data_IF_243941766064
#
_entry.id   IF_243941766064
#
_cell.length_a   1.000
_cell.length_b   1.000
_cell.length_c   1.000
_cell.angle_alpha   90.00
_cell.angle_beta   90.00
_cell.angle_gamma   90.00
#
_symmetry.space_group_name_H-M   'P 1'
#
loop_
_entity.id
_entity.type
_entity.pdbx_description
1 polymer ?
#
# COMPACT_ATOMS: atom_id res chain seq x y z
N UNK A 1 -1.66 -18.02 29.85
CA UNK A 1 -1.64 -18.98 28.58
C UNK A 1 -2.74 -18.66 27.79
N UNK A 2 -2.67 -17.84 26.46
CA UNK A 2 -3.63 -17.50 26.10
C UNK A 2 -3.89 -18.31 24.10
N UNK A 3 -3.53 -19.56 24.31
CA UNK A 3 -3.15 -20.24 23.13
C UNK A 3 -4.22 -20.87 21.90
N UNK A 4 -4.62 -21.29 22.38
CA UNK A 4 -5.89 -21.66 21.28
C UNK A 4 -7.11 -20.65 21.09
N UNK A 5 -7.92 -20.13 21.78
CA UNK A 5 -8.65 -19.28 21.45
C UNK A 5 -8.61 -18.17 20.83
N UNK A 6 -6.79 -17.55 21.13
CA UNK A 6 -6.43 -16.19 20.30
C UNK A 6 -6.12 -16.69 18.70
N UNK A 7 -5.59 -18.03 18.56
CA UNK A 7 -5.47 -17.69 17.16
C UNK A 7 -6.95 -18.57 16.39
N UNK A 8 -7.26 -19.47 17.15
CA UNK A 8 -9.16 -19.66 16.96
C UNK A 8 -9.33 -18.07 15.78
N UNK A 9 -9.60 -17.29 17.09
CA UNK A 9 -9.99 -15.98 16.57
C UNK A 9 -9.56 -15.33 15.30
N UNK A 10 -7.71 -15.09 15.42
CA UNK A 10 -7.29 -14.93 14.34
C UNK A 10 -7.40 -15.45 12.84
N UNK A 11 -7.72 -16.74 12.75
CA UNK A 11 -8.47 -17.87 11.95
C UNK A 11 -9.50 -17.30 11.32
N UNK A 12 -10.57 -16.80 11.85
CA UNK A 12 -12.15 -16.83 11.69
C UNK A 12 -12.13 -15.79 10.09
N UNK A 13 -12.99 -16.22 9.83
CA UNK A 13 -13.44 -15.83 8.29
C UNK A 13 -13.79 -14.81 7.22
N UNK A 14 -14.42 -14.27 8.68
CA UNK A 14 -14.95 -12.54 9.06
C UNK A 14 -13.99 -11.63 8.00
N UNK A 15 -12.96 -11.57 8.45
CA UNK A 15 -11.50 -11.22 8.09
C UNK A 15 -10.30 -11.92 7.71
N UNK A 16 -10.30 -11.93 6.18
CA UNK A 16 -9.80 -12.96 5.32
C UNK A 16 -8.28 -12.29 5.21
N UNK A 17 -8.20 -11.26 4.91
CA UNK A 17 -6.38 -10.77 5.38
C UNK A 17 -5.91 -11.04 6.69
N UNK A 18 -6.32 -10.84 7.64
CA UNK A 18 -6.23 -10.90 9.30
C UNK A 18 -5.78 -12.95 9.08
N UNK A 19 -6.91 -13.65 8.35
CA UNK A 19 -6.29 -14.82 8.19
C UNK A 19 -5.58 -15.58 7.24
N UNK A 20 -4.94 -14.90 6.60
CA UNK A 20 -4.34 -14.92 5.44
C UNK A 20 -2.71 -14.92 6.09
N UNK A 21 -2.71 -13.19 7.07
CA UNK A 21 -1.28 -13.24 7.74
C UNK A 21 -1.14 -13.87 9.03
N UNK A 22 -2.19 -14.43 9.74
CA UNK A 22 -2.09 -15.67 10.71
C UNK A 22 -1.64 -16.61 10.39
N UNK A 23 -2.07 -17.41 8.94
CA UNK A 23 -1.89 -18.26 8.74
C UNK A 23 -0.13 -18.15 8.50
N UNK A 24 0.56 -17.27 7.37
CA UNK A 24 1.57 -16.80 6.44
C UNK A 24 2.75 -16.74 7.71
N UNK A 25 2.79 -16.02 8.70
CA UNK A 25 3.63 -15.20 9.17
C UNK A 25 3.65 -15.57 10.87
N UNK A 26 2.43 -15.94 11.30
CA UNK A 26 2.38 -16.88 12.52
C UNK A 26 2.89 -18.15 12.76
N UNK A 27 1.71 -19.37 11.67
CA UNK A 27 1.76 -20.62 11.79
C UNK A 27 3.02 -21.13 10.49
N UNK A 28 3.69 -20.48 9.75
CA UNK A 28 4.13 -20.41 8.42
C UNK A 28 3.92 -21.63 7.72
N UNK A 29 2.43 -21.04 7.26
CA UNK A 29 1.66 -21.50 6.60
C UNK A 29 2.50 -21.59 4.73
N UNK A 30 2.55 -22.06 3.89
CA UNK A 30 2.94 -21.96 2.84
C UNK A 30 1.84 -21.18 1.91
N UNK A 31 2.72 -20.17 1.28
CA UNK A 31 1.74 -19.36 -0.12
C UNK A 31 0.70 -20.51 -0.79
N UNK A 32 1.24 -21.42 -1.23
CA UNK A 32 0.57 -22.66 -1.96
C UNK A 32 -0.29 -23.33 -0.72
N UNK A 33 -0.14 -23.01 0.42
CA UNK A 33 -1.43 -24.18 0.88
C UNK A 33 -3.02 -23.74 0.49
N UNK A 34 -3.56 -25.03 0.48
CA UNK A 34 -4.95 -24.46 -0.08
C UNK A 34 -6.20 -23.30 0.71
N UNK A 35 -5.50 -23.24 2.35
CA UNK A 35 -5.96 -22.12 3.19
C UNK A 35 -5.68 -21.24 2.83
N UNK A 36 -4.53 -20.77 2.85
CA UNK A 36 -3.41 -19.43 2.55
C UNK A 36 -4.23 -18.69 0.97
N UNK A 37 -4.27 -19.61 0.35
CA UNK A 37 -4.66 -19.60 -1.41
C UNK A 37 -6.06 -18.99 -1.11
N UNK A 38 -7.32 -19.75 -0.21
CA UNK A 38 -8.33 -19.30 0.31
C UNK A 38 -8.80 -18.42 0.38
N UNK A 39 -7.69 -17.59 1.62
CA UNK A 39 -7.72 -16.81 2.38
C UNK A 39 -7.51 -15.44 1.61
N UNK A 40 -6.47 -15.38 1.05
CA UNK A 40 -5.81 -14.53 -0.01
C UNK A 40 -7.24 -14.08 -1.04
N UNK A 41 -7.55 -15.12 -1.71
CA UNK A 41 -8.33 -14.81 -2.32
C UNK A 41 -9.90 -14.25 -1.88
N UNK A 42 -9.80 -14.63 -0.69
CA UNK A 42 -11.27 -13.47 0.37
C UNK A 42 -11.13 -12.34 0.73
N UNK A 43 -9.76 -11.72 0.14
CA UNK A 43 -9.39 -10.26 0.96
C UNK A 43 -10.04 -9.55 -0.30
N UNK A 44 -10.28 -9.70 -0.83
CA UNK A 44 -11.18 -8.39 -2.15
C UNK A 44 -12.45 -8.88 -2.15
N UNK A 45 -13.15 -9.96 -1.43
CA UNK A 45 -14.52 -10.54 -1.34
C UNK A 45 -15.24 -9.82 -0.13
N UNK A 46 -14.84 -10.05 1.01
CA UNK A 46 -14.88 -9.74 2.36
C UNK A 46 -14.10 -9.43 3.19
N UNK A 47 -14.67 -8.60 4.62
CA UNK A 47 -14.20 -7.85 5.04
C UNK A 47 -13.84 -6.31 4.46
N UNK A 48 -12.20 -5.85 5.15
CA UNK A 48 -11.97 -4.68 5.02
C UNK A 48 -11.67 -4.16 3.99
N UNK A 49 -11.00 -5.35 3.08
CA UNK A 49 -10.34 -4.75 2.09
C UNK A 49 -11.54 -4.97 1.24
N UNK A 50 -12.08 -6.31 1.00
CA UNK A 50 -13.51 -5.36 0.14
C UNK A 50 -14.23 -4.04 0.44
N UNK A 51 -14.33 -4.18 1.51
CA UNK A 51 -15.22 -2.33 1.57
C UNK A 51 -14.50 -1.70 1.32
N UNK A 52 -13.18 -0.98 1.41
CA UNK A 52 -12.43 -0.49 0.73
C UNK A 52 -12.49 -0.31 -0.60
N UNK A 53 -12.35 -1.60 -1.37
CA UNK A 53 -12.16 -1.43 -2.45
C UNK A 53 -13.64 -1.49 -3.06
N UNK A 54 -14.85 -1.17 -2.71
CA UNK A 54 -16.16 -0.94 -2.82
C UNK A 54 -16.51 0.62 -2.92
N UNK A 55 -15.68 1.35 -2.38
CA UNK A 55 -15.64 2.88 -1.98
C UNK A 55 -14.71 3.36 -3.38
N UNK A 56 -13.85 2.68 -4.53
CA UNK A 56 -13.29 3.17 -4.86
C UNK A 56 -13.97 3.73 -6.06
N UNK A 57 -14.50 5.17 -6.19
CA UNK A 57 -14.62 5.45 -7.67
C UNK A 57 -14.06 4.62 -9.05
N UNK A 58 -15.20 5.23 -10.04
CA UNK A 58 -15.09 4.33 -11.09
C UNK A 58 -13.12 4.83 -11.99
N UNK A 59 -12.91 5.75 -11.57
CA UNK A 59 -11.68 6.33 -12.21
C UNK A 59 -10.55 5.34 -11.54
N UNK A 60 -10.83 4.80 -9.92
CA UNK A 60 -9.61 4.16 -9.55
C UNK A 60 -9.22 4.51 -8.31
N UNK A 61 -9.76 5.95 -7.68
CA UNK A 61 -9.38 6.82 -6.59
C UNK A 61 -10.30 7.16 -5.39
N UNK A 62 -9.86 7.51 -4.61
CA UNK A 62 -11.20 7.79 -3.55
C UNK A 62 -11.32 9.20 -3.38
N UNK A 63 -10.55 9.86 -3.75
CA UNK A 63 -11.04 11.67 -3.70
C UNK A 63 -12.39 12.17 -4.65
N UNK A 64 -13.02 12.59 -3.86
CA UNK A 64 -14.19 13.58 -4.77
C UNK A 64 -14.44 13.82 -6.05
N UNK A 65 -13.50 14.33 -6.53
CA UNK A 65 -13.18 14.47 -8.05
C UNK A 65 -11.68 14.63 -8.59
N UNK A 66 -11.72 15.06 -9.66
CA UNK A 66 -10.55 15.43 -10.66
C UNK A 66 -10.24 16.16 -10.13
N UNK A 67 -8.86 16.81 -9.63
CA UNK A 67 -8.43 18.19 -9.70
C UNK A 67 -8.67 19.22 -10.76
N UNK A 68 -9.08 20.28 -10.30
CA UNK A 68 -9.01 21.44 -11.41
C UNK A 68 -8.52 22.35 -11.34
N UNK A 69 -7.12 22.51 -11.17
CA UNK A 69 -6.20 23.57 -11.02
C UNK A 69 -5.44 22.78 -10.12
N UNK A 70 -3.90 23.90 -10.54
CA UNK A 70 -2.46 23.09 -9.46
C UNK A 70 -2.80 22.68 -8.51
N UNK A 71 -3.06 23.67 -7.95
CA UNK A 71 -3.14 23.41 -6.19
C UNK A 71 -3.95 22.15 -5.77
N UNK A 72 -5.10 22.06 -6.63
CA UNK A 72 -5.65 20.51 -6.02
C UNK A 72 -4.77 19.27 -6.54
N UNK A 73 -4.22 19.69 -7.71
CA UNK A 73 -2.98 18.66 -8.36
C UNK A 73 -1.80 18.10 -7.79
N UNK A 74 -1.38 18.93 -6.96
CA UNK A 74 -0.99 19.12 -6.12
C UNK A 74 -0.88 18.23 -4.60
N UNK A 75 -2.52 18.07 -4.21
CA UNK A 75 -2.64 17.86 -3.06
C UNK A 75 -3.33 15.95 -3.53
N UNK A 76 -3.35 16.12 -4.88
CA UNK A 76 -4.09 14.71 -6.02
C UNK A 76 -3.46 13.68 -5.30
N UNK A 77 -4.17 12.46 -4.81
CA UNK A 77 -3.32 11.46 -3.96
C UNK A 77 -2.73 11.02 -3.00
N UNK A 78 -2.71 12.09 -2.58
CA UNK A 78 -1.60 12.29 -1.41
C UNK A 78 -2.70 13.08 -0.10
N UNK A 79 -3.45 13.81 -0.22
CA UNK A 79 -4.26 14.39 0.84
C UNK A 79 -5.76 14.61 0.87
N UNK A 80 -6.64 14.69 1.73
CA UNK A 80 -5.95 14.36 2.96
C UNK A 80 -5.65 13.03 3.20
N UNK A 81 -4.99 12.98 4.79
CA UNK A 81 -4.21 12.15 4.56
C UNK A 81 -5.33 10.51 5.46
N UNK A 82 -5.28 9.46 5.41
CA UNK A 82 -5.89 8.33 5.51
C UNK A 82 -7.40 8.66 4.89
N UNK A 83 -7.73 9.21 3.89
CA UNK A 83 -8.74 9.29 3.21
C UNK A 83 -7.92 8.99 1.74
N UNK A 84 -7.10 9.47 1.12
CA UNK A 84 -6.98 9.77 -0.20
C UNK A 84 -5.90 8.14 -0.84
N UNK A 85 -6.18 8.26 -2.07
CA UNK A 85 -5.85 7.65 -2.84
C UNK A 85 -4.75 6.62 -2.33
N UNK A 86 -3.55 7.36 -1.87
CA UNK A 86 -2.20 6.89 -1.44
C UNK A 86 -2.28 6.13 -0.13
N UNK A 87 -3.27 6.76 0.72
CA UNK A 87 -3.16 5.61 2.47
C UNK A 87 -4.10 4.69 2.14
N UNK A 88 -5.17 4.46 1.25
CA UNK A 88 -6.21 3.56 1.17
C UNK A 88 -5.26 2.20 0.40
N UNK A 89 -4.56 3.13 -0.38
CA UNK A 89 -3.75 1.82 -1.18
C UNK A 89 -2.63 1.42 -0.58
N UNK A 90 -1.98 2.22 0.16
CA UNK A 90 -1.09 1.49 1.51
C UNK A 90 -1.90 0.45 2.57
N UNK A 91 -3.17 0.96 3.21
CA UNK A 91 -3.60 -0.30 3.73
C UNK A 91 -4.02 -1.41 2.44
N UNK A 92 -4.62 -1.01 1.83
CA UNK A 92 -4.57 -2.58 0.48
C UNK A 92 -3.38 -3.11 0.47
N UNK A 93 -2.59 -2.38 0.41
CA UNK A 93 -0.76 -3.30 0.36
C UNK A 93 -1.03 -4.13 1.88
N UNK A 94 -0.98 -3.84 3.01
CA UNK A 94 -1.20 -4.57 4.04
C UNK A 94 -1.92 -5.63 4.32
N UNK A 95 -3.49 -5.19 3.93
CA UNK A 95 -4.15 -6.15 3.54
C UNK A 95 -4.17 -7.20 2.85
N UNK A 96 -2.68 -7.38 2.04
CA UNK A 96 -2.41 -8.11 1.38
C UNK A 96 -3.04 -8.35 0.06
N UNK A 97 -3.01 -7.11 -0.63
CA UNK A 97 -4.06 -7.22 -2.08
C UNK A 97 -2.73 -7.03 -3.02
N UNK A 98 -2.51 -7.07 -4.12
CA UNK A 98 -1.45 -6.77 -5.13
C UNK A 98 -2.16 -6.53 -6.12
N UNK A 99 -1.33 -6.23 -7.56
CA UNK A 99 -1.74 -5.67 -8.89
C UNK A 99 -2.40 -6.90 -9.93
N UNK A 100 -2.64 -8.02 -9.10
CA UNK A 100 -2.93 -9.04 -10.03
C UNK A 100 -4.80 -8.34 -9.82
N UNK A 101 -5.32 -7.94 -8.98
CA UNK A 101 -6.62 -7.07 -8.41
C UNK A 101 -6.22 -5.99 -9.27
N UNK A 102 -7.26 -6.02 -10.85
CA UNK A 102 -7.61 -4.54 -11.51
C UNK A 102 -7.91 -3.32 -10.82
N UNK A 103 -8.86 -3.43 -9.61
CA UNK A 103 -9.19 -2.39 -8.47
C UNK A 103 -7.35 -1.62 -8.11
N UNK A 104 -6.84 -2.74 -7.71
CA UNK A 104 -5.25 -2.22 -6.82
C UNK A 104 -4.42 -1.84 -8.23
N UNK A 105 -3.93 -2.80 -9.19
CA UNK A 105 -3.59 -2.33 -10.71
C UNK A 105 -3.91 -0.62 -10.89
N UNK A 106 -5.54 -0.42 -10.97
CA UNK A 106 -5.50 1.06 -10.93
C UNK A 106 -4.74 2.42 -9.90
N UNK A 107 -4.84 2.08 -8.46
CA UNK A 107 -4.11 2.72 -7.94
C UNK A 107 -2.64 2.83 -8.54
N UNK A 108 -2.17 1.69 -8.52
CA UNK A 108 -0.66 2.00 -8.59
C UNK A 108 -0.18 2.37 -10.37
N UNK A 109 -1.22 2.50 -11.18
CA UNK A 109 -0.71 2.95 -12.43
C UNK A 109 -0.97 4.59 -11.84
N UNK A 110 -2.18 5.41 -11.36
CA UNK A 110 -2.32 6.73 -10.79
C UNK A 110 -1.26 6.85 -10.03
N UNK A 111 -0.38 6.42 -9.39
CA UNK A 111 0.74 6.76 -8.17
C UNK A 111 1.89 7.07 -9.39
N UNK A 112 2.07 5.96 -10.34
CA UNK A 112 2.98 5.90 -11.29
C UNK A 112 2.93 7.15 -12.33
N UNK A 113 1.53 7.70 -12.70
CA UNK A 113 1.32 8.88 -13.59
C UNK A 113 1.93 10.11 -12.69
N UNK A 114 1.12 10.34 -11.62
CA UNK A 114 1.07 11.28 -10.54
C UNK A 114 2.16 11.41 -10.03
N UNK A 115 2.46 10.29 -9.05
CA UNK A 115 3.48 10.82 -8.05
C UNK A 115 5.18 10.18 -8.21
N UNK A 116 5.40 8.76 -8.94
CA UNK A 116 6.21 8.58 -9.74
C UNK A 116 7.28 8.67 -10.91
N UNK A 117 6.62 9.69 -11.33
CA UNK A 117 6.77 10.31 -12.84
C UNK A 117 8.09 11.07 -12.70
N UNK A 118 8.34 10.77 -13.40
CA UNK A 118 10.48 11.07 -13.43
C UNK A 118 10.33 12.72 -14.31
N UNK A 119 10.76 13.37 -13.77
CA UNK A 119 10.45 14.99 -14.15
C UNK A 119 9.38 15.75 -13.65
N UNK A 120 8.55 15.24 -12.92
CA UNK A 120 7.26 15.54 -12.35
C UNK A 120 7.91 16.34 -11.23
N UNK A 121 7.64 17.78 -11.00
CA UNK A 121 7.76 18.74 -9.11
C UNK A 121 7.14 17.95 -8.36
N UNK A 122 6.05 17.37 -9.26
CA UNK A 122 5.73 16.67 -7.70
C UNK A 122 5.02 15.09 -7.70
N UNK A 123 6.15 14.48 -6.77
CA UNK A 123 6.92 13.37 -6.72
C UNK A 123 7.18 12.95 -5.68
N UNK A 124 6.68 11.43 -5.45
CA UNK A 124 7.79 10.85 -3.97
C UNK A 124 9.11 11.09 -3.33
N UNK A 125 10.07 11.38 -4.58
CA UNK A 125 11.32 11.49 -4.46
C UNK A 125 11.79 12.63 -3.55
N UNK A 126 10.92 13.77 -3.38
CA UNK A 126 11.05 14.74 -2.56
C UNK A 126 10.36 14.76 -1.20
N UNK A 127 10.30 14.07 -1.21
CA UNK A 127 8.78 13.88 -0.35
C UNK A 127 10.01 13.94 1.63
N UNK A 128 8.90 13.60 2.93
CA UNK A 128 9.09 13.22 3.82
C UNK A 128 9.68 11.62 3.55
N UNK A 129 10.42 11.01 4.64
CA UNK A 129 11.39 10.07 4.52
C UNK A 129 9.83 8.95 4.41
N UNK A 130 9.09 9.09 5.32
CA UNK A 130 8.00 8.41 5.49
C UNK A 130 6.82 8.14 4.46
N UNK A 131 6.63 9.14 3.81
CA UNK A 131 5.99 9.05 2.85
C UNK A 131 6.45 8.25 1.36
N UNK A 132 7.96 8.72 1.03
CA UNK A 132 8.62 7.73 -0.19
C UNK A 132 8.78 6.30 0.69
N UNK A 133 9.20 6.18 1.84
CA UNK A 133 9.07 4.56 2.41
C UNK A 133 7.85 3.65 2.40
N UNK A 134 6.57 4.38 2.41
CA UNK A 134 5.29 4.09 2.44
C UNK A 134 5.21 3.48 0.99
N UNK A 135 5.50 4.33 -0.13
CA UNK A 135 5.52 4.74 -1.57
C UNK A 135 6.32 3.33 -1.82
N UNK A 136 7.68 3.38 -1.37
CA UNK A 136 8.45 1.87 -1.79
C UNK A 136 7.44 0.68 -1.24
N UNK A 137 7.55 0.98 0.13
CA UNK A 137 6.67 -0.80 0.40
C UNK A 137 5.74 -0.86 -0.22
N UNK A 138 4.67 -0.14 -0.37
CA UNK A 138 3.46 -0.13 -1.15
C UNK A 138 3.39 -1.11 -2.43
N UNK A 139 4.46 0.07 -3.14
CA UNK A 139 4.65 -0.34 -4.80
C UNK A 139 5.36 -1.86 -4.43
N UNK A 140 6.13 -2.30 -3.63
CA UNK A 140 6.51 -3.62 -3.72
C UNK A 140 5.56 -4.76 -3.66
N UNK A 141 4.67 -4.37 -2.31
CA UNK A 141 3.92 -5.69 -2.43
C UNK A 141 2.85 -5.80 -3.29
N UNK A 142 2.29 -4.52 -4.48
CA UNK A 142 1.75 -4.50 -5.46
C UNK A 142 2.42 -5.33 -6.39
N UNK A 143 3.78 -5.74 -6.40
CA UNK A 143 4.22 -7.01 -7.37
C UNK A 143 5.79 -5.90 -8.11
N UNK A 144 5.84 -4.27 -8.00
CA UNK A 144 6.68 -3.66 -8.89
C UNK A 144 7.78 -3.14 -7.66
N UNK A 145 8.80 -4.33 -7.14
CA UNK A 145 9.59 -4.00 -6.82
C UNK A 145 10.97 -4.10 -7.47
N UNK A 146 11.25 -4.70 -8.49
CA UNK A 146 11.89 -4.53 -9.93
C UNK A 146 11.62 -3.57 -10.71
N UNK A 147 10.31 -2.52 -10.56
CA UNK A 147 10.36 -1.17 -11.06
C UNK A 147 11.14 -0.14 -10.94
N UNK A 148 12.08 0.48 -11.80
CA UNK A 148 13.20 1.49 -11.80
C UNK A 148 12.68 2.75 -11.03
N UNK A 149 11.57 2.79 -10.88
CA UNK A 149 10.79 3.79 -10.36
C UNK A 149 10.66 3.72 -8.42
N UNK A 150 10.28 2.60 -8.18
CA UNK A 150 10.86 1.92 -6.98
C UNK A 150 11.56 2.16 -6.47
N UNK A 151 12.62 1.55 -7.21
CA UNK A 151 14.04 1.39 -6.44
C UNK A 151 14.52 2.19 -6.34
N UNK A 152 14.31 3.63 -7.49
CA UNK A 152 14.96 4.88 -6.94
C UNK A 152 14.02 4.99 -5.45
N UNK A 153 13.09 5.07 -5.00
CA UNK A 153 12.55 5.41 -3.74
C UNK A 153 13.36 4.79 -2.44
N UNK A 154 14.29 3.94 -2.85
CA UNK A 154 15.09 2.95 -1.96
C UNK A 154 16.66 4.09 -2.23
N UNK A 155 16.94 3.78 -3.39
CA UNK A 155 17.98 4.97 -3.39
C UNK A 155 17.96 5.77 -3.28
N UNK A 156 16.72 6.56 -2.85
CA UNK A 156 16.85 8.04 -2.15
C UNK A 156 16.73 7.91 -0.43
N UNK A 157 16.03 7.00 -0.33
CA UNK A 157 15.89 6.97 1.34
C UNK A 157 17.61 6.53 2.25
N UNK A 158 18.51 5.55 0.99
CA UNK A 158 19.53 5.15 1.48
C UNK A 158 20.44 6.69 1.49
N UNK A 159 20.65 7.26 0.79
CA UNK A 159 21.09 8.60 0.38
C UNK A 159 20.42 9.55 1.26
N UNK A 160 19.22 9.74 2.06
CA UNK A 160 19.01 10.53 2.91
C UNK A 160 19.03 9.83 4.64
N UNK A 161 19.58 8.89 4.71
CA UNK A 161 20.03 8.07 5.82
C UNK A 161 20.81 9.28 6.52
N UNK A 162 20.69 9.13 7.96
CA UNK A 162 21.74 9.66 8.84
C UNK A 162 22.79 9.11 9.64
N UNK A 163 23.60 9.76 10.00
CA UNK A 163 24.88 9.21 10.68
C UNK A 163 24.38 8.20 11.59
N UNK A 164 23.77 8.42 12.12
CA UNK A 164 22.84 7.39 13.21
C UNK A 164 22.50 6.39 12.69
N UNK A 165 22.11 6.43 11.48
CA UNK A 165 21.37 5.03 10.50
C UNK A 165 19.63 5.39 10.71
N UNK A 166 19.31 6.80 11.11
CA UNK A 166 17.99 7.11 11.07
C UNK A 166 17.55 7.98 10.22
N UNK A 167 16.39 8.11 10.08
CA UNK A 167 15.26 8.51 9.28
C UNK A 167 14.78 9.85 10.21
N UNK A 168 14.18 11.18 9.73
CA UNK A 168 13.40 12.31 10.58
C UNK A 168 12.48 12.81 9.72
N UNK A 169 11.50 13.43 10.08
CA UNK A 169 10.42 13.99 8.88
C UNK A 169 11.08 15.19 8.47
N UNK A 170 11.85 15.72 8.16
CA UNK A 170 12.46 16.58 7.74
C UNK A 170 13.86 15.71 6.74
N UNK A 171 13.84 16.07 5.38
CA UNK A 171 15.13 16.08 4.56
C UNK A 171 16.29 15.91 5.40
N UNK A 172 17.49 14.96 5.54
CA UNK A 172 18.49 15.16 5.91
C UNK A 172 19.51 15.60 5.49
N UNK A 173 19.63 17.10 5.28
CA UNK A 173 21.40 16.97 4.49
C UNK A 173 22.60 16.59 5.10
#
# INVERSE_FOLDING_TARGET
MSGPRVIDWLLEEDQPAVRYWALVELLGGKERDPEVQEARRGISKRGWGRDLLALQGPKGFWERREPRNVKEWIDFLQFPPFRCTFWIGLVLSDLGLDATNPQVKRVADLIFTYKLRLGSPFNFFFEEPCISANAARMMTRFGFAEDRRVRKLFAWLLEDQREDGGWNCSQGT
#
